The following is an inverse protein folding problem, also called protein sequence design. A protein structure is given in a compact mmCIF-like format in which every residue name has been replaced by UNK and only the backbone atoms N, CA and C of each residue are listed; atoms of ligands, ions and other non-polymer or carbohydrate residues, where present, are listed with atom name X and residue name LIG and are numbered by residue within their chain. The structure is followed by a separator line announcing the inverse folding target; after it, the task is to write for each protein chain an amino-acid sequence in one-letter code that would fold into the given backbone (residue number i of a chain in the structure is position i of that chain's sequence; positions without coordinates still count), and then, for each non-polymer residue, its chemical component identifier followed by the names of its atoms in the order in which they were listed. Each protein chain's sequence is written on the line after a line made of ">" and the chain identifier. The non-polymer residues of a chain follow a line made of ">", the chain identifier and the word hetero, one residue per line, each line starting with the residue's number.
data_IF_311566250709
#
_entry.id   IF_311566250709
#
_cell.length_a   1.000
_cell.length_b   1.000
_cell.length_c   1.000
_cell.angle_alpha   90.00
_cell.angle_beta   90.00
_cell.angle_gamma   90.00
#
_symmetry.space_group_name_H-M   'P 1'
#
loop_
_entity.id
_entity.type
_entity.pdbx_description
1 polymer ?
#
# COMPACT_ATOMS: atom_id res chain seq x y z
N UNK A 1 -20.56 -27.43 -6.48
CA UNK A 1 -20.10 -26.72 -5.65
C UNK A 1 -18.87 -26.06 -6.52
N UNK A 2 -18.17 -26.37 -7.26
CA UNK A 2 -17.10 -25.79 -8.01
C UNK A 2 -17.69 -24.60 -8.67
N UNK A 3 -18.75 -24.31 -9.49
CA UNK A 3 -19.43 -23.22 -9.96
C UNK A 3 -19.20 -22.12 -8.87
N UNK A 4 -20.17 -22.30 -7.88
CA UNK A 4 -20.41 -21.27 -6.86
C UNK A 4 -18.46 -20.63 -6.33
N UNK A 5 -18.06 -21.40 -6.52
CA UNK A 5 -16.54 -20.64 -6.00
C UNK A 5 -16.30 -20.20 -6.91
N UNK A 6 -15.97 -20.59 -8.34
CA UNK A 6 -15.66 -19.91 -9.43
C UNK A 6 -16.13 -18.75 -9.53
N UNK A 7 -17.80 -18.49 -9.24
CA UNK A 7 -18.17 -17.33 -9.32
C UNK A 7 -17.80 -16.63 -8.49
N UNK A 8 -17.83 -16.99 -6.93
CA UNK A 8 -16.87 -16.04 -6.14
C UNK A 8 -15.87 -14.91 -6.35
N UNK A 9 -14.50 -15.90 -6.92
CA UNK A 9 -13.72 -15.86 -7.26
C UNK A 9 -13.36 -14.72 -7.98
N UNK A 10 -14.32 -14.45 -9.26
CA UNK A 10 -14.68 -14.00 -10.45
C UNK A 10 -15.02 -12.62 -10.00
N UNK A 11 -16.14 -12.65 -9.08
CA UNK A 11 -16.49 -11.47 -8.59
C UNK A 11 -15.71 -10.48 -7.52
N UNK A 12 -14.97 -10.98 -6.43
CA UNK A 12 -13.35 -10.42 -5.54
C UNK A 12 -12.89 -10.04 -6.88
N UNK A 13 -11.75 -10.71 -8.01
CA UNK A 13 -11.33 -9.97 -8.92
C UNK A 13 -11.81 -8.56 -9.56
N UNK A 14 -12.98 -9.02 -9.81
CA UNK A 14 -13.89 -7.53 -10.76
C UNK A 14 -13.97 -6.85 -9.80
N UNK A 15 -14.33 -6.68 -8.54
CA UNK A 15 -14.48 -5.71 -7.57
C UNK A 15 -13.15 -4.67 -7.40
N UNK A 16 -12.23 -5.47 -7.66
CA UNK A 16 -11.18 -4.61 -7.62
C UNK A 16 -10.47 -3.80 -9.42
N UNK A 17 -11.36 -4.07 -10.08
CA UNK A 17 -10.76 -3.66 -11.29
C UNK A 17 -12.08 -2.55 -12.00
N UNK A 18 -13.27 -2.08 -11.16
CA UNK A 18 -14.21 -1.38 -11.35
C UNK A 18 -13.63 0.42 -11.44
N UNK A 19 -14.22 1.13 -12.64
CA UNK A 19 -13.80 2.46 -12.37
C UNK A 19 -14.04 2.91 -11.32
N UNK A 20 -15.50 2.77 -10.34
CA UNK A 20 -15.52 3.25 -8.86
C UNK A 20 -14.49 2.68 -7.83
N UNK A 21 -14.25 1.46 -8.14
CA UNK A 21 -13.19 1.26 -6.88
C UNK A 21 -11.29 1.94 -6.87
N UNK A 22 -11.37 2.62 -8.37
CA UNK A 22 -10.43 3.53 -8.81
C UNK A 22 -10.45 4.59 -8.18
N UNK A 23 -11.71 5.48 -8.64
CA UNK A 23 -12.22 6.15 -8.03
C UNK A 23 -11.99 6.59 -6.52
N UNK A 24 -12.43 5.69 -5.90
CA UNK A 24 -12.51 6.10 -4.28
C UNK A 24 -11.06 5.59 -3.96
N UNK A 25 -9.98 5.04 -4.92
CA UNK A 25 -8.74 5.08 -4.17
C UNK A 25 -7.90 6.12 -4.01
N UNK A 26 -8.64 7.16 -5.49
CA UNK A 26 -7.72 7.90 -5.82
C UNK A 26 -8.15 9.07 -5.13
N UNK A 27 -9.60 9.07 -4.13
CA UNK A 27 -10.74 10.35 -3.32
C UNK A 27 -10.71 9.68 -1.51
N UNK A 28 -10.72 10.90 -1.33
CA UNK A 28 -10.31 10.70 0.51
C UNK A 28 -11.64 11.39 0.84
N UNK A 29 -12.01 10.90 2.00
CA UNK A 29 -13.60 11.09 3.02
C UNK A 29 -13.14 12.65 3.65
N UNK A 30 -11.85 13.29 3.36
CA UNK A 30 -11.72 14.14 4.66
C UNK A 30 -10.99 15.06 4.07
N UNK A 31 -9.99 14.55 3.03
CA UNK A 31 -9.08 15.74 2.60
C UNK A 31 -9.39 15.99 0.83
N UNK A 32 -9.75 17.10 -0.13
CA UNK A 32 -9.32 17.67 -1.06
C UNK A 32 -9.02 16.42 -1.94
N UNK A 33 -8.89 16.04 -2.82
CA UNK A 33 -8.26 15.29 -4.08
C UNK A 33 -6.99 15.41 -4.22
N UNK A 34 -6.78 16.30 -4.45
CA UNK A 34 -5.33 17.25 -4.57
C UNK A 34 -4.45 17.21 -3.55
N UNK A 35 -5.00 17.43 -2.62
CA UNK A 35 -4.35 17.52 -1.31
C UNK A 35 -3.78 16.10 -0.98
N UNK A 36 -4.91 15.25 -0.75
CA UNK A 36 -4.48 13.46 -0.48
C UNK A 36 -3.47 12.97 -1.86
N UNK A 37 -3.05 13.62 -3.28
CA UNK A 37 -2.40 13.47 -4.23
C UNK A 37 -0.88 13.76 -3.54
N UNK A 38 -0.87 15.46 -2.93
CA UNK A 38 0.40 16.00 -2.66
C UNK A 38 0.92 15.38 -1.15
N UNK A 39 0.01 14.43 -0.40
CA UNK A 39 0.14 13.50 0.88
C UNK A 39 1.13 12.30 0.46
N UNK A 40 0.69 11.58 -0.49
CA UNK A 40 1.13 10.59 -1.32
C UNK A 40 2.38 10.77 -1.62
N UNK A 41 2.68 12.17 -2.76
CA UNK A 41 3.72 12.37 -3.11
C UNK A 41 4.84 12.80 -2.01
N UNK A 42 4.56 13.39 -1.17
CA UNK A 42 5.47 13.91 -0.17
C UNK A 42 6.40 12.52 0.49
N UNK A 43 4.66 11.62 1.09
CA UNK A 43 5.17 10.02 1.61
C UNK A 43 6.58 9.25 0.36
N UNK A 44 5.90 9.55 -0.63
CA UNK A 44 6.94 8.86 -1.92
C UNK A 44 8.70 9.18 -1.95
N UNK A 45 8.24 10.52 -1.89
CA UNK A 45 9.54 11.61 -1.78
C UNK A 45 10.33 11.21 -0.32
N UNK A 46 9.61 11.31 0.69
CA UNK A 46 10.51 11.18 2.04
C UNK A 46 11.22 9.69 1.43
N UNK A 47 10.52 8.77 1.43
CA UNK A 47 11.32 7.19 1.01
C UNK A 47 12.41 6.67 0.55
N UNK A 48 11.73 7.56 -0.53
CA UNK A 48 13.35 7.77 -2.24
C UNK A 48 13.76 8.16 -1.33
N UNK A 49 13.76 9.44 -0.85
CA UNK A 49 15.35 10.01 0.23
C UNK A 49 16.14 9.33 1.22
N UNK A 50 14.83 8.60 1.93
CA UNK A 50 15.63 7.94 2.62
C UNK A 50 16.50 6.98 2.47
N UNK A 51 16.02 6.01 1.61
CA UNK A 51 16.61 4.56 0.51
C UNK A 51 18.02 5.32 0.21
N UNK A 52 17.72 6.58 -0.84
CA UNK A 52 18.86 6.87 -1.54
C UNK A 52 20.12 7.28 -0.65
N UNK A 53 19.89 8.21 0.46
CA UNK A 53 20.07 8.76 1.67
C UNK A 53 21.14 7.29 2.36
N UNK A 54 20.63 6.09 2.68
CA UNK A 54 21.01 5.17 3.74
C UNK A 54 21.84 4.41 2.18
N UNK A 55 21.33 4.40 1.04
CA UNK A 55 22.71 3.93 0.13
C UNK A 55 24.30 4.51 -0.14
N UNK A 56 23.85 6.18 -0.13
CA UNK A 56 25.22 7.02 0.04
C UNK A 56 26.13 7.18 0.55
N UNK A 57 25.05 7.60 1.86
CA UNK A 57 25.86 6.73 3.31
C UNK A 57 26.55 5.82 3.42
N UNK A 58 26.49 4.49 3.10
CA UNK A 58 26.71 3.19 3.65
C UNK A 58 28.05 2.93 1.97
N UNK A 59 28.02 3.05 1.20
CA UNK A 59 29.00 3.66 0.15
C UNK A 59 29.83 4.73 0.69
N UNK A 60 29.65 5.85 1.06
CA UNK A 60 30.51 6.74 1.49
C UNK A 60 31.53 6.31 2.93
N UNK A 61 31.18 5.21 3.38
CA UNK A 61 32.25 4.66 4.32
C UNK A 61 32.03 3.36 4.10
N UNK A 62 32.52 3.52 3.24
CA UNK A 62 32.85 1.95 2.08
C UNK A 62 32.39 0.53 2.73
N UNK A 63 30.95 0.69 3.15
CA UNK A 63 29.83 -0.40 3.03
C UNK A 63 29.36 -0.76 1.93
N UNK A 64 29.92 -0.91 0.77
CA UNK A 64 29.08 -0.88 -0.87
C UNK A 64 29.00 -2.28 -0.70
N UNK A 65 29.82 -3.46 -0.06
CA UNK A 65 28.86 -4.51 -0.24
C UNK A 65 27.64 -5.14 0.51
N UNK A 66 27.15 -4.57 2.00
CA UNK A 66 26.39 -4.29 2.46
C UNK A 66 25.63 -3.59 2.01
N UNK A 67 25.52 -2.72 0.73
CA UNK A 67 24.20 -1.98 0.47
C UNK A 67 23.58 -3.01 -0.80
N UNK A 68 24.49 -3.61 -1.29
CA UNK A 68 24.55 -4.79 -2.24
C UNK A 68 23.47 -5.62 -1.96
N UNK A 69 23.73 -6.42 -0.38
CA UNK A 69 23.50 -7.46 0.08
C UNK A 69 22.09 -6.77 0.67
N UNK A 70 22.16 -5.70 1.18
CA UNK A 70 20.28 -4.89 1.42
C UNK A 70 19.40 -5.39 0.60
N UNK A 71 20.11 -5.59 -0.88
CA UNK A 71 18.56 -5.93 -1.83
C UNK A 71 18.04 -7.15 -1.60
N UNK A 72 18.92 -8.11 -0.80
CA UNK A 72 17.65 -9.29 -0.32
C UNK A 72 17.55 -9.37 0.99
N UNK A 73 17.26 -8.70 1.76
CA UNK A 73 15.98 -8.54 2.31
C UNK A 73 14.62 -7.95 2.63
N UNK A 74 13.47 -8.54 3.15
CA UNK A 74 12.32 -7.93 2.47
C UNK A 74 12.19 -7.33 3.73
N UNK A 75 12.24 -6.65 4.18
CA UNK A 75 12.63 -5.16 4.76
C UNK A 75 13.09 -4.16 3.70
N UNK A 76 13.69 -4.24 3.17
CA UNK A 76 14.61 -3.13 2.34
C UNK A 76 13.69 -3.17 1.17
N UNK A 77 13.31 -4.16 0.56
CA UNK A 77 12.83 -4.25 -1.24
C UNK A 77 10.85 -3.78 -0.13
N UNK A 78 10.17 -4.47 0.89
CA UNK A 78 9.23 -3.87 0.71
C UNK A 78 9.49 -2.28 1.27
N UNK A 79 9.98 -1.67 1.72
CA UNK A 79 10.35 0.03 1.38
C UNK A 79 10.73 0.34 0.31
N UNK A 80 11.46 -0.09 -0.38
CA UNK A 80 11.24 0.10 -2.30
C UNK A 80 9.93 0.13 -2.42
N UNK A 81 9.17 -1.42 -2.63
CA UNK A 81 8.02 -1.49 -3.16
C UNK A 81 6.83 -0.14 -2.37
N UNK A 82 6.85 0.07 -1.37
CA UNK A 82 6.48 1.26 -0.47
C UNK A 82 7.02 2.67 -0.96
N UNK A 83 8.04 2.89 -1.94
CA UNK A 83 8.09 3.84 -1.97
C UNK A 83 7.56 4.02 -3.11
N UNK A 84 7.42 2.91 -4.29
CA UNK A 84 6.74 3.34 -5.65
C UNK A 84 5.67 3.00 -5.16
N UNK A 85 4.67 2.24 -4.91
CA UNK A 85 3.47 2.32 -4.50
C UNK A 85 3.01 3.85 -4.03
N UNK A 86 3.66 4.87 -3.26
CA UNK A 86 2.99 5.99 -2.87
C UNK A 86 2.98 6.80 -4.58
N UNK A 87 4.35 6.85 -5.37
CA UNK A 87 4.76 7.37 -6.28
C UNK A 87 3.24 7.00 -7.36
N UNK A 88 3.01 5.75 -7.72
CA UNK A 88 2.12 5.61 -8.40
C UNK A 88 0.79 5.88 -7.65
N UNK A 89 0.59 6.11 -6.36
CA UNK A 89 -0.96 6.40 -6.01
C UNK A 89 -1.10 7.69 -6.43
N UNK A 90 -0.17 8.54 -6.13
CA UNK A 90 0.36 10.23 -5.98
C UNK A 90 -0.11 10.58 -7.62
N UNK A 91 0.47 9.65 -8.48
CA UNK A 91 0.56 9.84 -9.53
C UNK A 91 -1.25 9.77 -10.35
N UNK A 92 -2.16 8.66 -9.98
CA UNK A 92 -3.26 8.24 -10.48
C UNK A 92 -4.22 9.01 -9.99
N UNK A 93 -3.87 10.13 -8.33
CA UNK A 93 -4.41 10.63 -7.29
C UNK A 93 -4.49 12.06 -7.98
N UNK A 94 -3.70 12.35 -8.46
CA UNK A 94 -3.28 13.81 -9.56
C UNK A 94 -4.08 13.88 -10.85
N UNK A 95 -3.74 12.44 -11.17
CA UNK A 95 -4.62 12.86 -12.65
C UNK A 95 -5.82 12.66 -12.70
N UNK A 96 -6.49 12.08 -11.75
CA UNK A 96 -7.56 11.75 -11.03
C UNK A 96 -8.15 13.69 -10.64
N UNK A 97 -7.75 14.42 -9.75
CA UNK A 97 -7.70 15.97 -9.83
C UNK A 97 -7.76 16.39 -11.03
N UNK A 98 -6.89 16.15 -11.58
CA UNK A 98 -7.15 17.19 -12.75
C UNK A 98 -7.74 16.60 -14.23
N UNK A 99 -8.58 15.64 -14.18
CA UNK A 99 -9.02 15.14 -15.54
C UNK A 99 -10.24 14.71 -14.93
N UNK A 100 -10.75 14.56 -13.58
CA UNK A 100 -11.81 13.35 -13.31
C UNK A 100 -12.03 12.47 -13.76
N UNK A 101 -10.55 11.26 -14.18
CA UNK A 101 -10.04 10.30 -14.87
C UNK A 101 -8.63 10.17 -14.57
N UNK A 102 -8.42 8.93 -13.11
CA UNK A 102 -7.40 8.29 -12.79
C UNK A 102 -6.65 7.84 -14.28
N UNK A 103 -5.33 7.58 -14.26
CA UNK A 103 -4.41 7.09 -15.23
C UNK A 103 -4.59 6.12 -15.57
N UNK A 104 -4.52 5.02 -13.87
CA UNK A 104 -5.07 3.89 -13.89
C UNK A 104 -6.03 3.23 -14.47
N UNK A 105 -7.25 4.17 -14.72
CA UNK A 105 -8.82 3.68 -15.31
C UNK A 105 -8.30 3.29 -16.77
N UNK A 106 -7.80 3.88 -17.49
CA UNK A 106 -7.17 3.84 -19.03
C UNK A 106 -6.46 2.73 -18.88
N UNK A 107 -5.85 2.08 -17.87
CA UNK A 107 -5.34 0.83 -17.79
C UNK A 107 -6.24 -0.23 -18.34
N UNK A 108 -5.43 -2.03 -18.81
CA UNK A 108 -6.10 -3.12 -18.93
C UNK A 108 -6.15 -3.47 -17.40
N UNK A 109 -7.30 -4.23 -17.29
CA UNK A 109 -7.80 -4.88 -16.51
C UNK A 109 -7.23 -5.69 -15.26
N UNK A 110 -5.92 -6.38 -16.12
CA UNK A 110 -5.09 -7.16 -14.73
C UNK A 110 -4.36 -6.02 -14.41
N UNK A 111 -3.82 -5.12 -14.99
CA UNK A 111 -2.91 -4.08 -14.32
C UNK A 111 -3.91 -3.16 -13.46
N UNK A 112 -5.33 -3.15 -13.29
CA UNK A 112 -5.89 -2.35 -12.30
C UNK A 112 -5.78 -3.03 -11.35
N UNK A 113 -5.88 -5.15 -11.69
CA UNK A 113 -6.12 -5.89 -10.56
C UNK A 113 -4.64 -5.53 -9.43
N UNK A 114 -3.11 -6.14 -10.67
CA UNK A 114 -2.56 -5.82 -9.96
C UNK A 114 -2.08 -4.76 -9.14
N UNK A 115 -2.41 -3.44 -9.46
CA UNK A 115 -2.87 -2.17 -8.65
C UNK A 115 -2.84 -2.66 -6.96
N UNK A 116 -4.45 -3.48 -7.65
CA UNK A 116 -4.97 -3.33 -5.84
C UNK A 116 -4.35 -4.61 -5.40
N UNK A 117 -3.93 -5.61 -5.81
CA UNK A 117 -2.99 -6.32 -5.22
C UNK A 117 -1.42 -5.36 -4.72
N UNK A 118 -0.87 -4.41 -5.43
CA UNK A 118 0.09 -3.56 -4.83
C UNK A 118 -0.22 -2.86 -3.87
N UNK A 119 -1.30 -2.46 -3.67
CA UNK A 119 -2.68 -1.96 -2.63
C UNK A 119 -2.18 -2.73 -1.74
N UNK A 120 -2.21 -4.20 -1.59
CA UNK A 120 -2.66 -4.80 -0.57
C UNK A 120 -1.43 -5.05 0.42
N UNK A 121 -0.34 -5.41 -0.58
CA UNK A 121 1.30 -5.23 -0.35
C UNK A 121 1.64 -4.39 0.90
N UNK A 122 1.24 -2.96 0.48
CA UNK A 122 1.63 -1.30 1.03
C UNK A 122 0.86 -1.84 2.40
N UNK A 123 -0.31 -1.99 2.58
CA UNK A 123 -1.03 -1.86 3.86
C UNK A 123 -1.56 -3.11 4.73
N UNK A 124 -0.45 -4.58 4.53
CA UNK A 124 -0.40 -5.15 4.86
C UNK A 124 1.05 -6.00 5.59
N UNK A 125 2.05 -5.85 4.31
CA UNK A 125 3.51 -6.42 4.89
C UNK A 125 3.85 -5.33 5.92
N UNK A 126 4.00 -3.59 5.76
CA UNK A 126 4.16 -2.57 6.40
C UNK A 126 4.44 -2.83 7.88
N UNK A 127 2.75 -3.84 9.13
CA UNK A 127 2.33 -3.70 9.89
C UNK A 127 3.33 -4.90 10.09
N UNK A 128 3.64 -6.19 9.20
CA UNK A 128 4.42 -7.60 9.34
C UNK A 128 5.90 -7.54 9.94
N UNK A 129 6.23 -6.34 8.74
CA UNK A 129 7.65 -5.80 8.94
C UNK A 129 7.95 -5.42 10.35
N UNK A 130 7.09 -4.11 10.71
CA UNK A 130 7.23 -3.64 11.80
C UNK A 130 7.26 -4.02 13.43
N UNK A 131 6.30 -5.47 12.91
CA UNK A 131 6.07 -6.15 14.35
C UNK A 131 7.28 -6.95 14.30
N UNK A 132 7.90 -7.85 13.31
CA UNK A 132 9.35 -8.57 13.33
C UNK A 132 10.22 -7.86 13.23
N UNK A 133 10.70 -6.95 13.31
CA UNK A 133 11.70 -6.04 13.23
C UNK A 133 12.02 -5.48 14.92
N UNK A 134 10.83 -5.16 15.01
CA UNK A 134 10.99 -4.50 16.89
C UNK A 134 10.73 -5.54 17.56
N UNK A 135 10.46 -6.86 17.28
CA UNK A 135 9.98 -8.07 18.50
C UNK A 135 11.36 -8.53 17.94
N UNK A 136 12.45 -8.50 16.98
CA UNK A 136 13.70 -9.74 16.93
C UNK A 136 14.68 -9.60 16.42
N UNK A 137 14.53 -8.25 15.44
CA UNK A 137 16.12 -7.76 14.98
C UNK A 137 16.46 -6.49 15.15
N UNK A 138 15.62 -5.90 16.34
CA UNK A 138 16.43 -4.41 16.79
C UNK A 138 17.41 -4.17 17.67
N UNK A 139 18.06 -5.17 17.84
CA UNK A 139 19.06 -5.38 18.59
C UNK A 139 20.08 -3.36 19.07
N UNK A 140 20.45 -3.73 17.67
CA UNK A 140 21.18 -2.81 16.75
C UNK A 140 20.81 -1.33 16.71
N UNK A 141 19.16 -1.02 16.88
CA UNK A 141 18.71 -0.06 16.65
C UNK A 141 19.19 1.49 17.03
N UNK A 142 19.17 1.26 18.09
CA UNK A 142 19.92 2.70 18.58
C UNK A 142 21.06 3.02 18.99
N UNK A 143 21.82 2.35 18.28
CA UNK A 143 23.56 2.12 18.94
C UNK A 143 24.14 3.87 17.87
N UNK A 144 23.24 4.46 16.86
CA UNK A 144 24.22 5.63 16.55
C UNK A 144 22.83 6.47 16.01
N UNK A 145 23.18 7.23 15.53
CA UNK A 145 22.25 8.48 15.24
C UNK A 145 21.96 8.33 13.65
N UNK A 146 22.36 7.36 12.64
CA UNK A 146 22.51 7.15 11.63
C UNK A 146 21.33 5.53 11.85
N UNK A 147 22.09 4.88 12.73
CA UNK A 147 21.09 3.61 12.67
C UNK A 147 19.93 3.41 13.38
N UNK A 148 19.63 4.72 14.32
CA UNK A 148 18.41 5.13 15.38
C UNK A 148 17.36 5.81 13.70
N UNK A 149 18.02 6.63 12.56
CA UNK A 149 16.90 7.23 12.29
C UNK A 149 16.98 6.65 10.89
N UNK A 150 17.56 5.23 10.24
CA UNK A 150 17.65 4.44 9.37
C UNK A 150 16.62 3.62 9.43
N UNK A 151 16.42 3.14 10.87
CA UNK A 151 15.50 2.04 11.16
C UNK A 151 14.48 2.30 11.88
N UNK A 152 13.73 3.90 12.59
CA UNK A 152 12.50 4.56 12.44
C UNK A 152 12.11 4.63 11.18
N UNK A 153 13.22 5.11 9.93
CA UNK A 153 12.49 5.43 8.88
C UNK A 153 11.73 3.96 8.23
N UNK A 154 12.65 3.44 7.91
CA UNK A 154 12.38 1.79 7.01
C UNK A 154 11.71 0.92 7.73
N UNK A 155 11.20 0.65 9.26
CA UNK A 155 10.46 -0.16 10.23
C UNK A 155 9.54 0.21 11.09
N UNK A 156 9.60 1.75 11.27
CA UNK A 156 8.35 2.40 12.27
C UNK A 156 7.90 3.04 11.20
N UNK A 157 8.15 4.30 10.38
CA UNK A 157 7.52 5.17 9.68
C UNK A 157 6.79 4.32 8.20
N UNK A 158 7.79 2.58 7.65
CA UNK A 158 6.78 2.22 7.22
C UNK A 158 5.44 1.78 7.29
N UNK A 159 4.71 1.37 8.74
CA UNK A 159 3.56 1.31 9.30
C UNK A 159 2.73 2.52 9.40
N UNK A 160 3.50 3.84 9.62
CA UNK A 160 2.71 5.03 9.82
C UNK A 160 2.24 5.16 8.10
N UNK A 161 2.80 5.06 7.66
CA UNK A 161 2.40 5.18 5.73
C UNK A 161 1.19 4.16 5.64
N UNK A 162 1.48 2.75 5.72
CA UNK A 162 0.82 2.13 5.65
C UNK A 162 -0.67 2.47 6.24
N UNK A 163 -0.42 2.90 7.25
CA UNK A 163 -1.94 3.99 8.43
C UNK A 163 -2.66 5.28 7.67
N UNK A 164 -1.27 5.67 6.97
CA UNK A 164 -2.06 7.20 6.73
C UNK A 164 -2.52 6.15 5.29
N UNK A 165 -2.64 5.68 4.23
CA UNK A 165 -3.34 5.08 3.25
C UNK A 165 -4.36 3.82 3.20
N UNK A 166 -4.83 3.35 5.05
CA UNK A 166 -5.30 2.72 5.16
C UNK A 166 -6.51 3.60 5.60
N UNK A 167 -6.33 5.28 6.33
CA UNK A 167 -7.04 5.92 6.98
C UNK A 167 -7.27 7.16 6.30
N UNK A 168 -6.99 8.04 5.68
CA UNK A 168 -7.10 8.67 4.37
C UNK A 168 -8.05 8.37 2.96
N UNK A 169 -7.64 7.26 2.35
CA UNK A 169 -7.92 7.20 1.14
C UNK A 169 -9.79 6.65 1.50
N UNK A 170 -10.99 6.57 0.22
CA UNK A 170 -12.04 5.95 0.45
C UNK A 170 -12.20 4.59 -0.15
N UNK A 171 -10.61 4.18 -0.32
CA UNK A 171 -10.60 2.50 -0.60
C UNK A 171 -11.63 1.40 -0.39
N UNK A 172 -12.14 0.63 -1.41
CA UNK A 172 -12.87 -0.51 -0.68
C UNK A 172 -12.13 -1.36 -0.21
N UNK A 173 -12.64 -2.04 0.60
CA UNK A 173 -11.91 -3.43 1.11
C UNK A 173 -11.52 -4.06 0.86
N UNK A 174 -9.98 -4.91 1.02
CA UNK A 174 -9.30 -5.85 0.13
C UNK A 174 -10.26 -6.97 -0.49
N UNK A 175 -10.18 -6.91 -1.66
CA UNK A 175 -10.97 -7.96 -2.26
C UNK A 175 -10.07 -9.66 -2.40
N UNK A 176 -10.92 -10.93 -1.79
CA UNK A 176 -9.83 -11.78 -0.87
C UNK A 176 -8.95 -12.80 -1.65
N UNK A 177 -9.33 -12.15 -3.44
CA UNK A 177 -8.18 -12.87 -4.15
C UNK A 177 -7.09 -12.13 -3.75
N UNK A 178 -6.23 -10.94 -3.56
CA UNK A 178 -5.55 -10.04 -3.14
C UNK A 178 -4.67 -10.95 -2.20
N UNK A 179 -5.37 -11.81 -1.08
CA UNK A 179 -4.38 -12.59 -0.29
C UNK A 179 -3.44 -13.77 -1.20
N UNK A 180 -4.40 -14.61 -2.02
CA UNK A 180 -3.17 -15.42 -2.87
C UNK A 180 -1.67 -14.46 -3.39
N UNK A 181 -1.59 -14.03 -3.89
CA UNK A 181 -0.70 -13.16 -4.34
C UNK A 181 -0.27 -12.76 -3.35
N UNK A 182 -0.11 -12.07 -1.68
CA UNK A 182 0.56 -11.71 -0.86
C UNK A 182 1.56 -12.64 -0.62
N UNK A 183 0.64 -13.86 -0.30
CA UNK A 183 1.39 -15.41 -0.26
C UNK A 183 2.43 -16.10 -0.67
N UNK A 184 1.91 -15.71 -2.18
CA UNK A 184 2.78 -16.14 -2.85
C UNK A 184 4.18 -15.03 -3.15
N UNK A 185 4.14 -14.12 -2.89
CA UNK A 185 5.47 -13.04 -2.68
C UNK A 185 6.16 -13.33 -1.87
N UNK A 186 5.41 -13.86 -0.37
CA UNK A 186 6.09 -14.26 0.06
C UNK A 186 6.71 -15.43 0.41
N UNK A 187 6.07 -16.23 -0.56
CA UNK A 187 6.53 -17.58 -0.88
C UNK A 187 8.10 -17.30 -2.12
N UNK A 188 7.85 -16.60 -2.58
CA UNK A 188 8.95 -15.73 -3.85
C UNK A 188 10.11 -15.63 -2.95
N UNK A 189 9.93 -14.53 -1.83
CA UNK A 189 11.18 -14.13 -1.07
C UNK A 189 11.41 -15.20 -0.14
N UNK A 190 10.77 -15.79 0.34
CA UNK A 190 11.38 -17.16 1.04
C UNK A 190 12.37 -17.89 -0.19
N UNK A 191 12.33 -18.07 -1.43
CA UNK A 191 13.30 -18.74 -2.40
C UNK A 191 14.28 -17.42 -2.74
N UNK A 192 14.13 -16.89 -2.42
CA UNK A 192 14.88 -15.60 -2.70
C UNK A 192 16.09 -15.56 -1.65
N UNK A 193 15.08 -15.47 -0.17
CA UNK A 193 16.24 -15.53 0.74
C UNK A 193 17.35 -16.75 1.09
N UNK A 194 17.04 -18.05 0.70
CA UNK A 194 17.67 -19.15 0.62
C UNK A 194 18.60 -19.14 -1.03
N UNK A 195 18.17 -18.07 -1.94
CA UNK A 195 19.14 -17.85 -3.39
C UNK A 195 20.43 -17.35 -2.68
N UNK A 196 20.14 -15.87 -2.37
CA UNK A 196 21.16 -15.66 -1.50
C UNK A 196 21.71 -16.06 -0.45
N UNK A 197 21.53 -16.77 0.21
CA UNK A 197 22.71 -17.84 0.72
C UNK A 197 23.65 -18.64 0.34
N UNK A 198 23.10 -19.33 -1.13
CA UNK A 198 23.62 -20.29 -1.69
C UNK A 198 24.65 -19.46 -3.06
N UNK A 199 24.25 -18.38 -3.17
CA UNK A 199 25.29 -17.18 -3.94
C UNK A 199 26.19 -16.66 -3.03
N UNK A 200 26.21 -16.06 -2.25
CA UNK A 200 26.36 -15.15 -1.10
C UNK A 200 27.05 -15.83 -0.04
N UNK A 201 26.26 -16.80 0.90
CA UNK A 201 27.24 -17.89 1.92
C UNK A 201 26.35 -17.00 2.87
N UNK A 202 25.58 -16.06 2.86
CA UNK A 202 24.47 -15.66 4.53
C UNK A 202 23.44 -16.00 4.20
N UNK A 203 22.84 -16.47 5.49
CA UNK A 203 21.65 -16.11 5.84
C UNK A 203 20.76 -15.14 6.07
N UNK A 204 19.99 -14.18 4.92
CA UNK A 204 19.44 -12.64 5.48
C UNK A 204 18.95 -12.38 6.70
N UNK A 205 18.65 -13.22 7.41
CA UNK A 205 18.08 -13.27 9.19
C UNK A 205 18.39 -14.45 9.66
N UNK A 206 18.79 -14.68 11.15
CA UNK A 206 19.44 -15.62 11.84
C UNK A 206 18.32 -16.69 11.74
N UNK A 207 17.35 -16.54 11.82
CA UNK A 207 15.65 -17.02 12.23
C UNK A 207 15.33 -18.28 10.80
N UNK A 208 16.22 -17.96 9.52
CA UNK A 208 16.06 -18.45 8.27
C UNK A 208 17.28 -19.83 8.63
N UNK A 209 18.26 -19.80 8.62
CA UNK A 209 19.46 -20.25 9.22
C UNK A 209 18.92 -21.77 9.85
N UNK A 210 19.04 -22.86 9.19
CA UNK A 210 18.37 -24.14 9.63
C UNK A 210 19.60 -24.77 10.59
N UNK A 211 20.94 -24.27 10.99
CA UNK A 211 22.17 -24.91 12.22
C UNK A 211 20.92 -24.08 13.67
N UNK A 212 20.13 -23.16 13.19
CA UNK A 212 19.58 -22.91 14.74
C UNK A 212 18.28 -23.32 14.99
N UNK A 213 17.97 -24.52 14.03
CA UNK A 213 17.05 -25.66 14.40
C UNK A 213 15.77 -25.71 13.40
N UNK A 214 15.81 -26.80 12.21
CA UNK A 214 14.64 -26.86 10.99
C UNK A 214 13.28 -26.91 11.54
N UNK A 215 13.15 -26.98 13.02
CA UNK A 215 11.69 -27.17 13.33
C UNK A 215 11.57 -25.23 13.88
N UNK A 216 12.43 -24.41 13.93
CA UNK A 216 12.66 -23.26 14.34
C UNK A 216 12.03 -22.38 13.21
N UNK A 217 13.23 -22.43 12.44
CA UNK A 217 12.46 -22.23 10.64
C UNK A 217 11.60 -22.59 9.96
N UNK A 218 10.95 -23.11 10.37
CA UNK A 218 9.28 -23.79 9.89
C UNK A 218 8.49 -22.88 11.00
N UNK A 219 8.93 -22.75 11.97
CA UNK A 219 8.12 -22.36 13.56
C UNK A 219 7.97 -20.67 12.76
N UNK A 220 9.36 -20.14 11.85
CA UNK A 220 8.76 -18.41 11.89
C UNK A 220 8.50 -18.27 10.94
N UNK A 221 8.26 -19.85 9.58
CA UNK A 221 8.18 -19.51 8.25
C UNK A 221 6.15 -19.38 8.06
N UNK A 222 6.01 -20.31 9.17
CA UNK A 222 4.48 -20.70 9.90
C UNK A 222 3.54 -19.38 10.11
N UNK A 223 4.70 -18.93 10.81
CA UNK A 223 3.96 -17.38 11.77
C UNK A 223 3.83 -16.34 11.12
N UNK A 224 4.90 -16.26 10.41
CA UNK A 224 4.77 -15.25 8.97
C UNK A 224 3.24 -15.52 8.37
N UNK A 225 4.04 -16.57 7.83
CA UNK A 225 2.40 -16.50 6.62
C UNK A 225 0.94 -16.27 7.55
N UNK A 226 0.81 -16.95 9.07
CA UNK A 226 -0.25 -16.60 9.99
C UNK A 226 -0.22 -15.20 10.23
N UNK A 227 0.49 -14.50 10.48
CA UNK A 227 0.31 -13.20 10.64
C UNK A 227 -0.21 -12.44 9.20
N UNK A 228 0.40 -12.87 8.03
CA UNK A 228 -0.12 -12.05 6.74
C UNK A 228 -1.25 -12.06 7.01
N UNK A 229 -1.77 -13.62 7.20
CA UNK A 229 -3.52 -14.02 6.81
C UNK A 229 -4.60 -13.36 8.12
N UNK A 230 -3.60 -12.91 9.38
CA UNK A 230 -4.33 -12.16 10.10
C UNK A 230 -4.49 -10.57 10.14
N UNK A 231 -2.96 -10.30 9.58
CA UNK A 231 -3.02 -8.56 8.97
C UNK A 231 -4.03 -8.84 7.92
N UNK A 232 -4.30 -9.14 6.78
CA UNK A 232 -5.11 -9.21 5.70
C UNK A 232 -6.42 -9.04 6.28
N UNK A 233 -7.05 -9.76 6.56
CA UNK A 233 -8.14 -9.56 7.56
C UNK A 233 -8.20 -8.65 8.57
N UNK A 234 -7.55 -8.25 9.10
CA UNK A 234 -7.61 -7.09 10.29
C UNK A 234 -7.71 -5.44 9.36
N UNK A 235 -6.77 -5.77 8.50
CA UNK A 235 -7.02 -4.62 7.16
C UNK A 235 -8.11 -4.15 7.12
N UNK A 236 -8.63 -5.19 5.90
CA UNK A 236 -9.98 -5.51 5.53
C UNK A 236 -10.79 -4.96 6.19
N UNK A 237 -11.13 -5.33 7.56
CA UNK A 237 -12.23 -5.21 8.08
C UNK A 237 -12.10 -4.11 8.97
N UNK A 238 -10.65 -2.85 8.76
CA UNK A 238 -10.84 -1.81 9.07
C UNK A 238 -11.16 -0.51 8.12
N UNK A 239 -10.78 -0.96 7.00
CA UNK A 239 -11.64 -0.81 5.87
C UNK A 239 -12.84 -0.67 5.53
N UNK A 240 -13.74 -1.88 5.90
CA UNK A 240 -15.08 -1.49 5.72
C UNK A 240 -15.74 -0.93 7.16
N UNK A 241 -14.90 -0.75 8.70
CA UNK A 241 -15.03 0.12 9.59
C UNK A 241 -14.80 1.19 9.30
N UNK A 242 -14.03 1.68 8.74
CA UNK A 242 -13.75 3.30 7.98
C UNK A 242 -14.72 3.72 7.08
N UNK A 243 -14.94 2.75 6.32
CA UNK A 243 -16.34 3.08 5.16
C UNK A 243 -17.87 3.39 5.98
N UNK A 244 -17.85 2.27 7.10
CA UNK A 244 -18.77 2.50 7.90
C UNK A 244 -18.99 3.97 8.76
N UNK A 245 -17.94 4.20 9.20
CA UNK A 245 -17.92 5.66 9.78
C UNK A 245 -18.26 6.45 9.11
N UNK A 246 -17.64 6.96 8.05
CA UNK A 246 -17.15 7.87 6.77
C UNK A 246 -18.24 8.20 5.68
N UNK A 247 -19.17 7.06 5.86
CA UNK A 247 -20.05 7.68 4.45
C UNK A 247 -21.51 6.84 5.10
N UNK A 248 -21.58 6.27 6.15
CA UNK A 248 -23.20 6.13 6.58
C UNK A 248 -23.20 6.89 7.75
N UNK A 249 -22.10 6.91 9.04
CA UNK A 249 -22.28 7.37 10.44
C UNK A 249 -22.02 8.97 10.00
N UNK A 250 -20.97 9.39 9.51
CA UNK A 250 -20.80 10.70 9.63
C UNK A 250 -21.31 11.54 8.41
N UNK A 251 -21.86 10.70 7.27
CA UNK A 251 -22.52 11.73 6.27
C UNK A 251 -21.73 11.85 4.99
N UNK A 252 -20.36 12.05 5.72
CA UNK A 252 -19.59 13.13 4.82
C UNK A 252 -19.30 13.24 3.02
N UNK A 253 -19.78 12.14 2.79
CA UNK A 253 -20.03 11.38 1.21
C UNK A 253 -21.38 11.72 0.53
N UNK A 254 -22.49 12.34 1.52
CA UNK A 254 -23.76 12.66 1.32
C UNK A 254 -23.73 14.32 1.07
N UNK A 255 -23.19 15.07 1.92
CA UNK A 255 -22.65 16.09 1.79
C UNK A 255 -21.81 16.90 0.46
N UNK A 256 -20.84 16.05 -0.05
CA UNK A 256 -19.88 16.10 -1.22
C UNK A 256 -21.03 15.87 -2.40
N UNK A 257 -22.31 14.98 -2.64
CA UNK A 257 -22.85 14.52 -3.39
C UNK A 257 -23.74 15.78 -3.65
N UNK A 258 -24.22 15.97 -2.31
CA UNK A 258 -25.81 16.68 -2.91
C UNK A 258 -24.66 18.43 -2.94
N UNK A 259 -23.78 18.56 -2.59
CA UNK A 259 -22.97 20.34 -3.57
C UNK A 259 -22.91 19.77 -4.76
N UNK A 260 -22.63 18.80 -5.08
CA UNK A 260 -22.33 18.72 -6.77
C UNK A 260 -23.89 18.80 -7.47
N UNK A 261 -24.93 18.46 -6.98
CA UNK A 261 -26.51 18.59 -7.48
C UNK A 261 -26.58 19.78 -7.17
N UNK A 262 -26.49 20.45 -6.42
CA UNK A 262 -27.06 21.62 -6.00
C UNK A 262 -26.08 22.39 -7.25
N UNK A 263 -24.92 22.67 -7.18
CA UNK A 263 -24.26 23.40 -8.08
C UNK A 263 -24.76 22.99 -9.42
N UNK A 264 -24.67 21.82 -10.21
CA UNK A 264 -25.71 21.46 -11.17
C UNK A 264 -26.93 22.00 -11.56
N UNK A 265 -27.50 22.20 -10.69
CA UNK A 265 -29.06 22.76 -10.58
C UNK A 265 -28.78 23.99 -10.84
N UNK A 266 -27.97 24.45 -10.39
CA UNK A 266 -27.75 26.16 -10.04
C UNK A 266 -27.42 26.51 -11.43
N UNK A 267 -26.10 25.74 -12.27
CA UNK A 267 -25.94 26.14 -13.44
C UNK A 267 -26.67 25.81 -14.35
N UNK A 268 -27.84 24.81 -14.05
CA UNK A 268 -28.99 24.37 -15.57
C UNK A 268 -29.94 25.29 -15.32
N UNK A 269 -29.97 26.32 -14.08
CA UNK A 269 -30.87 27.03 -13.85
C UNK A 269 -31.01 28.41 -14.15
N UNK A 270 -29.52 28.27 -14.54
CA UNK A 270 -28.66 29.90 -14.72
C UNK A 270 -28.84 29.95 -16.43
N UNK A 271 -28.19 28.65 -16.95
CA UNK A 271 -28.63 28.59 -18.45
C UNK A 271 -29.66 28.96 -18.85
N UNK A 272 -30.66 28.24 -18.31
CA UNK A 272 -32.08 27.87 -18.65
C UNK A 272 -32.88 29.55 -18.36
N UNK A 273 -32.73 30.39 -17.75
CA UNK A 273 -32.79 31.61 -17.37
C UNK A 273 -32.22 32.36 -19.04
N UNK A 274 -30.81 32.17 -19.13
CA UNK A 274 -30.37 32.99 -20.15
C UNK A 274 -31.13 32.45 -21.06
N UNK A 275 -31.47 32.09 -21.73
CA UNK A 275 -31.75 31.14 -22.85
C UNK A 275 -33.81 31.50 -23.19
N UNK A 276 -34.08 31.97 -21.87
CA UNK A 276 -35.20 32.81 -22.36
C UNK A 276 -35.02 34.31 -22.52
N UNK A 277 -34.35 35.27 -21.67
CA UNK A 277 -34.35 36.41 -21.88
C UNK A 277 -33.47 36.91 -23.21
N UNK A 278 -32.65 35.80 -23.75
CA UNK A 278 -32.08 36.20 -25.58
C UNK A 278 -32.84 36.09 -26.29
N UNK A 279 -34.73 35.30 -26.34
CA UNK A 279 -35.57 35.63 -27.61
C UNK A 279 -36.47 36.60 -27.39
N UNK A 280 -36.28 37.45 -26.68
CA UNK A 280 -36.92 38.70 -26.64
C UNK A 280 -36.63 39.96 -27.23
#
# INVERSE_FOLDING_TARGET
>A
MTARVLDRIRRSYQSATTDLYIEQLCTSWILPTWLLGTVRAILSVYAFTTLFYIIGYRIAIGQAEGVQQSFSYFTVLGYWGLAFYFAFAALHTTSYALREKALLQSWPTWLKYLHSVFYATVTVFPFIVTAVYWAVLSKDAFVSQFSTWSNISEHAMNSAFAFVELALPRSQPHPWTNLAPLIFILALYLSLAYLTHETEGIYVYDFLDPSNGSGSVAGYCFAILAACIVIFVVVRYLQLLRQWLTENKFGTVRLASTGRDIESMELSNVVDFDAKHSQG
#
